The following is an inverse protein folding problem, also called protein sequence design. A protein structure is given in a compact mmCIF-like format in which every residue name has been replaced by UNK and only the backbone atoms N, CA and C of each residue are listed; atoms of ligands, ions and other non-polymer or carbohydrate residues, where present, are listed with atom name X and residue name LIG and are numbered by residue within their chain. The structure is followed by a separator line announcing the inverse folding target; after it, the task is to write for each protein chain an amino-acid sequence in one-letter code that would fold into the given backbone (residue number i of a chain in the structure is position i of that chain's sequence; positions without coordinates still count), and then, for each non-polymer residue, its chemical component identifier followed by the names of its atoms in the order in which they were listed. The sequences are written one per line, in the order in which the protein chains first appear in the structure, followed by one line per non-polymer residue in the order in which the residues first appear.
data_IF_748400169587
#
_entry.id   IF_748400169587
#
_cell.length_a   1.000
_cell.length_b   1.000
_cell.length_c   1.000
_cell.angle_alpha   90.00
_cell.angle_beta   90.00
_cell.angle_gamma   90.00
#
_symmetry.space_group_name_H-M   'P 1'
#
loop_
_entity.id
_entity.type
_entity.pdbx_description
1 polymer ?
#
# COMPACT_ATOMS: atom_id res chain seq x y z
N UNK A 1 -14.39 -11.06 37.41
CA UNK A 1 -14.05 -9.61 37.09
C UNK A 1 -13.16 -9.71 35.59
N UNK A 2 -13.33 -9.69 34.80
CA UNK A 2 -12.34 -9.80 34.19
C UNK A 2 -10.91 -8.73 34.20
N UNK A 3 -9.94 -9.08 33.60
CA UNK A 3 -9.06 -8.15 34.50
C UNK A 3 -8.12 -7.16 33.05
N UNK A 4 -9.26 -7.18 31.86
CA UNK A 4 -9.27 -6.39 31.07
C UNK A 4 -9.36 -4.80 31.58
N UNK A 5 -8.82 -3.59 30.98
CA UNK A 5 -8.72 -2.09 31.78
C UNK A 5 -10.46 -1.76 30.90
N UNK A 6 -10.42 -2.35 29.64
CA UNK A 6 -12.03 -1.36 29.23
C UNK A 6 -13.24 -2.97 29.10
N UNK A 7 -14.15 -2.89 29.85
CA UNK A 7 -15.43 -2.97 30.29
C UNK A 7 -16.28 -2.30 29.48
N UNK A 8 -17.38 -3.40 28.68
CA UNK A 8 -18.50 -2.89 28.86
C UNK A 8 -19.57 -3.82 28.31
N UNK A 9 -21.26 -3.50 28.58
CA UNK A 9 -22.67 -4.30 27.60
C UNK A 9 -22.70 -3.87 26.62
N UNK A 10 -23.11 -4.39 25.17
CA UNK A 10 -23.43 -3.78 24.34
C UNK A 10 -24.33 -4.96 23.64
N UNK A 11 -25.49 -4.19 23.04
CA UNK A 11 -26.40 -4.98 22.41
C UNK A 11 -25.73 -5.49 20.86
N UNK A 12 -25.87 -6.80 20.46
CA UNK A 12 -25.22 -6.99 18.82
C UNK A 12 -26.22 -6.63 18.03
N UNK A 13 -25.78 -5.84 17.37
CA UNK A 13 -26.84 -5.64 16.33
C UNK A 13 -26.67 -5.53 14.70
N UNK A 14 -27.17 -5.53 13.90
CA UNK A 14 -26.83 -5.44 12.97
C UNK A 14 -25.92 -4.20 11.51
N UNK A 15 -25.10 -4.70 11.31
CA UNK A 15 -23.96 -3.50 10.81
C UNK A 15 -24.02 -3.68 9.15
N UNK A 16 -24.29 -3.04 7.99
CA UNK A 16 -24.38 -3.06 6.46
C UNK A 16 -23.73 -2.78 5.65
N UNK A 17 -22.61 -3.79 5.11
CA UNK A 17 -21.56 -2.92 4.18
C UNK A 17 -21.70 -3.18 2.76
N UNK A 18 -22.27 -2.66 1.68
CA UNK A 18 -22.58 -2.68 0.54
C UNK A 18 -24.04 -3.81 0.61
N UNK A 19 -23.66 -5.52 -0.17
CA UNK A 19 -24.75 -6.42 0.05
C UNK A 19 -24.44 -6.88 1.56
N UNK A 20 -23.64 -7.19 2.03
CA UNK A 20 -23.07 -8.22 2.84
C UNK A 20 -23.72 -7.72 4.52
N UNK A 21 -24.30 -8.34 5.13
CA UNK A 21 -24.69 -7.73 6.95
C UNK A 21 -23.88 -8.83 7.62
N UNK A 22 -23.12 -7.89 8.90
CA UNK A 22 -22.47 -8.35 10.10
C UNK A 22 -23.59 -8.19 11.00
N UNK A 23 -23.16 -9.09 11.93
CA UNK A 23 -23.57 -8.89 13.89
C UNK A 23 -22.37 -8.20 14.18
N UNK A 24 -22.59 -7.06 15.17
CA UNK A 24 -21.69 -6.47 15.49
C UNK A 24 -22.14 -5.43 16.94
N UNK A 25 -21.15 -5.42 17.54
CA UNK A 25 -21.49 -4.65 18.99
C UNK A 25 -20.33 -3.27 18.82
N UNK A 26 -20.85 -1.95 18.84
CA UNK A 26 -20.56 -1.23 18.83
C UNK A 26 -19.72 -0.78 20.57
N UNK A 27 -18.46 0.10 20.37
CA UNK A 27 -17.74 0.43 21.39
C UNK A 27 -18.28 1.81 22.06
N UNK A 28 -18.66 2.08 23.44
CA UNK A 28 -19.19 3.58 23.86
C UNK A 28 -18.08 4.42 23.64
N UNK A 29 -18.64 5.82 23.62
CA UNK A 29 -17.59 6.70 22.92
C UNK A 29 -16.79 7.19 24.46
N UNK A 30 -17.34 6.66 25.33
CA UNK A 30 -16.35 6.95 26.89
C UNK A 30 -15.35 5.96 26.70
N UNK A 31 -15.04 5.31 26.01
CA UNK A 31 -13.91 4.34 26.12
C UNK A 31 -13.63 4.75 24.64
N UNK A 32 -13.81 5.24 23.69
CA UNK A 32 -13.12 5.56 22.69
C UNK A 32 -12.51 6.64 22.50
N UNK A 33 -13.20 7.45 23.40
CA UNK A 33 -12.28 8.49 23.93
C UNK A 33 -10.55 8.59 24.66
N UNK A 34 -10.84 7.53 25.37
CA UNK A 34 -9.78 6.89 25.69
C UNK A 34 -8.43 6.35 24.94
N UNK A 35 -8.63 6.30 23.73
CA UNK A 35 -8.07 5.13 22.99
C UNK A 35 -6.96 6.56 22.37
N UNK A 36 -5.53 6.12 21.39
CA UNK A 36 -5.07 6.77 20.57
C UNK A 36 -5.19 6.03 19.38
N UNK A 37 -6.09 6.55 18.30
CA UNK A 37 -6.00 6.44 17.57
C UNK A 37 -5.65 7.43 15.61
N UNK A 38 -4.37 8.08 16.36
CA UNK A 38 -3.19 8.80 15.78
C UNK A 38 -2.95 7.91 14.88
N UNK A 39 -1.95 6.65 15.13
CA UNK A 39 -1.64 6.35 14.15
C UNK A 39 -2.33 5.64 13.44
N UNK A 40 -3.30 4.35 14.04
CA UNK A 40 -4.34 3.96 13.09
C UNK A 40 -5.90 4.07 13.89
N UNK A 41 -6.54 4.17 12.60
CA UNK A 41 -8.07 4.43 13.23
C UNK A 41 -8.92 2.76 13.64
N UNK A 42 -7.80 1.76 13.11
CA UNK A 42 -8.32 0.34 13.11
C UNK A 42 -7.46 -0.60 14.15
N UNK A 43 -7.78 -0.31 15.95
CA UNK A 43 -6.61 -0.87 16.63
C UNK A 43 -7.08 -2.33 16.77
N UNK A 44 -5.80 -3.00 17.34
CA UNK A 44 -5.70 -4.48 17.16
C UNK A 44 -6.41 -4.61 18.76
N UNK A 45 -7.48 -5.47 19.17
CA UNK A 45 -7.39 -6.00 20.72
C UNK A 45 -7.09 -7.18 21.06
N UNK A 46 -6.64 -7.13 22.11
CA UNK A 46 -7.02 -8.91 23.03
C UNK A 46 -8.10 -8.57 23.69
N UNK A 47 -8.70 -9.42 24.03
CA UNK A 47 -10.32 -9.70 24.51
C UNK A 47 -11.02 -10.83 25.16
N UNK A 48 -12.38 -10.33 25.30
CA UNK A 48 -13.53 -11.79 25.47
C UNK A 48 -14.72 -11.04 25.50
N UNK A 49 -15.52 -11.63 24.62
CA UNK A 49 -16.88 -11.63 24.61
C UNK A 49 -17.56 -12.69 25.44
N UNK A 50 -18.25 -12.56 26.58
CA UNK A 50 -19.41 -13.76 27.29
C UNK A 50 -18.34 -14.22 27.43
N UNK A 51 -17.21 -13.74 28.06
CA UNK A 51 -15.98 -14.88 28.80
C UNK A 51 -15.14 -15.97 27.78
N UNK A 52 -15.63 -15.63 26.50
CA UNK A 52 -14.92 -16.12 25.43
C UNK A 52 -13.45 -15.45 24.76
N UNK A 53 -12.20 -15.50 24.54
CA UNK A 53 -11.24 -14.98 24.07
C UNK A 53 -11.47 -14.45 23.02
N UNK A 54 -11.11 -13.24 22.53
CA UNK A 54 -11.53 -12.94 21.10
C UNK A 54 -9.73 -12.00 20.58
N UNK A 55 -9.22 -12.29 19.82
CA UNK A 55 -8.54 -11.41 19.31
C UNK A 55 -8.80 -10.48 17.84
N UNK A 56 -9.30 -9.59 18.22
CA UNK A 56 -10.00 -8.93 17.26
C UNK A 56 -9.38 -7.24 16.80
N UNK A 57 -10.16 -6.58 16.20
CA UNK A 57 -9.64 -5.28 15.50
C UNK A 57 -10.89 -4.13 15.81
N UNK A 58 -10.79 -2.63 16.25
CA UNK A 58 -12.00 -2.18 16.32
C UNK A 58 -11.97 -1.11 14.81
N UNK A 59 -13.12 -1.99 14.25
CA UNK A 59 -13.19 -1.37 13.12
C UNK A 59 -14.15 0.13 13.06
N UNK A 60 -13.57 1.14 12.47
CA UNK A 60 -13.89 2.38 12.62
C UNK A 60 -15.42 2.38 11.66
N UNK A 61 -16.36 3.19 11.53
CA UNK A 61 -17.50 3.55 11.17
C UNK A 61 -18.21 4.84 11.09
N UNK A 62 -18.23 5.82 10.66
CA UNK A 62 -18.99 7.05 10.64
C UNK A 62 -18.85 7.64 12.29
N UNK A 63 -17.91 7.77 12.42
CA UNK A 63 -17.84 8.52 13.75
C UNK A 63 -17.16 7.57 15.37
N UNK A 64 -18.04 5.79 14.37
CA UNK A 64 -17.68 4.69 15.66
C UNK A 64 -17.11 4.29 15.26
N UNK A 65 -16.83 3.37 16.48
CA UNK A 65 -15.79 1.86 16.40
C UNK A 65 -17.01 0.77 16.47
N UNK A 66 -16.67 -0.57 16.22
CA UNK A 66 -17.38 -1.67 16.55
C UNK A 66 -16.50 -2.98 16.45
N UNK A 67 -16.85 -4.06 17.23
CA UNK A 67 -16.14 -5.41 16.92
C UNK A 67 -17.21 -6.42 16.31
N UNK A 68 -16.87 -7.12 15.34
CA UNK A 68 -17.80 -8.27 14.71
C UNK A 68 -17.98 -9.08 15.72
N UNK A 69 -18.97 -10.04 15.91
CA UNK A 69 -19.56 -10.64 16.53
C UNK A 69 -19.95 -12.25 15.81
N UNK A 70 -19.13 -12.50 15.25
CA UNK A 70 -19.44 -13.79 13.99
C UNK A 70 -20.01 -14.61 14.66
N UNK A 71 -20.76 -15.53 13.45
CA UNK A 71 -21.71 -16.77 14.24
C UNK A 71 -21.00 -17.76 14.71
N UNK A 72 -19.82 -17.96 14.66
CA UNK A 72 -19.40 -18.90 15.38
C UNK A 72 -18.93 -18.68 16.64
N UNK A 73 -18.58 -16.74 16.99
CA UNK A 73 -18.60 -16.67 18.35
C UNK A 73 -20.37 -16.25 18.84
N UNK A 74 -20.80 -16.22 17.95
CA UNK A 74 -22.39 -15.93 18.67
C UNK A 74 -22.99 -17.57 19.45
N UNK A 75 -22.70 -18.81 18.50
CA UNK A 75 -22.72 -19.84 18.73
C UNK A 75 -22.25 -20.30 20.13
N UNK A 76 -20.49 -19.92 20.25
CA UNK A 76 -19.70 -20.22 21.97
C UNK A 76 -20.35 -19.72 22.61
N UNK A 77 -20.90 -18.22 22.81
CA UNK A 77 -21.23 -17.52 23.65
C UNK A 77 -22.68 -18.51 24.04
N UNK A 78 -23.66 -18.71 23.15
CA UNK A 78 -25.00 -19.24 23.36
C UNK A 78 -25.92 -17.60 23.13
N UNK A 79 -25.13 -16.52 22.46
CA UNK A 79 -26.40 -15.45 22.01
C UNK A 79 -26.55 -15.36 20.40
N UNK A 80 -27.31 -14.23 20.50
CA UNK A 80 -27.74 -14.50 18.97
C UNK A 80 -27.90 -12.49 19.03
N UNK A 81 -28.15 -11.99 17.61
CA UNK A 81 -28.73 -11.00 17.34
C UNK A 81 -29.88 -10.09 17.81
N UNK A 82 -29.45 -9.21 18.75
CA UNK A 82 -30.47 -8.13 19.57
C UNK A 82 -29.90 -8.77 21.23
N UNK A 83 -29.24 -9.87 22.13
CA UNK A 83 -28.94 -9.92 22.65
C UNK A 83 -27.96 -8.68 23.45
N UNK A 84 -27.96 -8.45 24.38
CA UNK A 84 -27.00 -8.05 25.36
C UNK A 84 -25.75 -8.88 25.97
N UNK A 85 -24.51 -8.29 25.36
CA UNK A 85 -23.31 -9.35 25.90
C UNK A 85 -22.21 -8.04 26.38
N UNK A 86 -21.29 -8.95 27.09
CA UNK A 86 -20.37 -8.27 27.77
C UNK A 86 -19.27 -8.33 27.18
N UNK A 87 -18.61 -7.35 27.26
CA UNK A 87 -17.17 -7.10 26.64
C UNK A 87 -16.27 -6.71 27.12
N UNK A 88 -15.15 -7.08 27.46
CA UNK A 88 -13.85 -6.36 28.02
C UNK A 88 -12.73 -6.86 26.84
N UNK A 89 -11.78 -5.66 26.91
CA UNK A 89 -10.61 -6.14 26.13
C UNK A 89 -9.39 -5.03 26.69
N UNK A 90 -7.85 -5.31 26.01
CA UNK A 90 -7.17 -4.23 26.27
C UNK A 90 -6.73 -4.20 25.05
N UNK A 91 -5.95 -3.10 24.65
CA UNK A 91 -5.08 -2.80 23.22
C UNK A 91 -3.92 -3.76 22.81
N UNK A 92 -3.87 -4.88 22.00
CA UNK A 92 -3.16 -5.33 21.81
C UNK A 92 -2.29 -5.04 21.12
N UNK A 93 -0.99 -5.74 20.89
CA UNK A 93 0.07 -5.33 20.16
C UNK A 93 -0.42 -5.09 18.69
N UNK A 94 -0.11 -4.34 17.96
CA UNK A 94 -0.81 -3.99 16.30
C UNK A 94 0.15 -4.28 15.79
N UNK A 95 1.58 -4.84 16.23
CA UNK A 95 1.91 -5.27 14.82
C UNK A 95 2.41 -6.68 15.10
N UNK A 96 1.82 -7.60 16.07
CA UNK A 96 1.90 -8.59 16.35
C UNK A 96 1.18 -10.09 15.12
N UNK A 97 2.16 -10.61 14.74
CA UNK A 97 1.77 -11.78 13.83
C UNK A 97 2.25 -13.01 13.99
N UNK A 98 1.30 -14.11 14.20
CA UNK A 98 1.11 -15.36 14.23
C UNK A 98 1.33 -16.09 12.46
N UNK A 99 2.38 -16.56 12.78
CA UNK A 99 2.73 -16.84 11.38
C UNK A 99 2.64 -18.33 11.18
N UNK A 100 1.95 -19.14 9.89
CA UNK A 100 1.91 -19.99 10.09
C UNK A 100 3.25 -21.36 10.16
N UNK A 101 3.44 -22.55 11.01
CA UNK A 101 4.58 -23.16 10.69
C UNK A 101 5.26 -23.63 9.19
N UNK A 102 4.46 -23.67 8.34
CA UNK A 102 4.74 -24.06 7.47
C UNK A 102 5.29 -22.61 6.25
N UNK A 103 4.61 -21.67 6.87
CA UNK A 103 4.86 -20.75 6.10
C UNK A 103 6.25 -20.07 6.09
N UNK A 104 6.43 -20.16 7.93
CA UNK A 104 7.34 -19.98 8.28
C UNK A 104 8.65 -20.93 7.47
N UNK A 105 8.85 -22.25 7.70
CA UNK A 105 9.52 -22.38 7.29
C UNK A 105 10.25 -22.38 5.39
N UNK A 106 9.27 -22.00 4.93
CA UNK A 106 9.05 -21.59 3.36
C UNK A 106 10.04 -20.36 3.17
N UNK A 107 9.49 -19.17 3.96
CA UNK A 107 10.00 -17.81 4.48
C UNK A 107 11.94 -18.37 4.80
N UNK A 108 12.02 -19.14 5.79
CA UNK A 108 13.01 -19.39 5.96
C UNK A 108 14.25 -20.31 5.15
N UNK A 109 13.75 -20.47 4.30
CA UNK A 109 14.19 -21.47 3.21
C UNK A 109 15.16 -20.61 2.13
N UNK A 110 14.00 -18.88 2.26
CA UNK A 110 14.40 -18.36 0.94
C UNK A 110 14.34 -16.89 1.42
N UNK A 111 15.39 -16.53 1.28
CA UNK A 111 16.40 -15.23 1.81
C UNK A 111 15.46 -14.08 0.51
N UNK A 112 15.31 -14.33 -0.17
CA UNK A 112 14.52 -13.12 -1.08
C UNK A 112 13.62 -12.93 -0.90
N UNK A 113 12.51 -14.21 -0.97
CA UNK A 113 11.31 -13.98 -0.35
C UNK A 113 11.28 -13.48 1.38
N UNK A 114 12.43 -13.63 1.96
CA UNK A 114 11.66 -13.25 3.50
C UNK A 114 12.40 -11.48 3.55
N UNK A 115 13.16 -11.07 2.70
CA UNK A 115 13.63 -9.94 2.48
C UNK A 115 11.99 -9.30 1.97
N UNK A 116 11.72 -9.23 1.22
CA UNK A 116 10.39 -8.84 0.53
C UNK A 116 9.21 -8.88 1.96
N UNK A 117 9.14 -10.30 2.27
CA UNK A 117 8.34 -10.01 3.81
C UNK A 117 8.21 -9.43 4.80
N UNK A 118 9.32 -8.91 5.25
CA UNK A 118 10.19 -8.32 6.31
C UNK A 118 9.67 -6.88 6.43
N UNK A 119 9.99 -6.14 4.76
CA UNK A 119 9.42 -4.98 4.59
C UNK A 119 8.03 -4.50 4.14
N UNK A 120 6.96 -5.84 4.38
CA UNK A 120 6.03 -5.57 4.21
C UNK A 120 5.05 -5.14 5.53
N UNK A 121 4.07 -4.53 5.65
CA UNK A 121 3.37 -3.92 6.55
C UNK A 121 2.84 -5.13 7.67
N UNK A 122 2.39 -5.12 8.82
CA UNK A 122 1.93 -6.35 9.38
C UNK A 122 0.45 -6.56 9.04
N UNK A 123 -0.13 -5.65 8.43
CA UNK A 123 -1.30 -6.00 8.17
C UNK A 123 -1.17 -6.81 7.19
N UNK A 124 -0.53 -6.76 5.96
CA UNK A 124 -0.25 -7.29 4.72
C UNK A 124 0.39 -8.66 4.84
N UNK A 125 1.62 -9.09 5.86
CA UNK A 125 1.85 -10.00 6.44
C UNK A 125 0.27 -11.25 7.01
N UNK A 126 -0.39 -10.39 7.48
CA UNK A 126 -1.29 -11.34 8.46
C UNK A 126 -2.52 -11.86 7.56
N UNK A 127 -2.57 -10.86 6.52
CA UNK A 127 -3.87 -11.15 5.20
C UNK A 127 -3.28 -12.71 4.80
N UNK A 128 -2.27 -12.81 4.46
CA UNK A 128 -1.23 -14.03 3.60
C UNK A 128 -1.28 -15.15 4.84
N UNK A 129 -1.22 -14.84 6.54
CA UNK A 129 -0.78 -15.63 7.32
C UNK A 129 -2.36 -16.02 7.48
N UNK A 130 -3.36 -15.51 7.24
CA UNK A 130 -5.01 -15.74 7.88
C UNK A 130 -5.29 -16.52 6.21
N UNK A 131 -4.79 -16.79 5.17
CA UNK A 131 -5.22 -17.29 3.90
C UNK A 131 -4.45 -18.66 4.14
N UNK A 132 -3.34 -18.91 4.19
CA UNK A 132 -2.93 -19.99 4.58
C UNK A 132 -3.39 -20.67 5.25
N UNK A 133 -3.42 -19.98 7.21
CA UNK A 133 -4.23 -20.96 8.16
C UNK A 133 -5.60 -21.47 8.03
N UNK A 134 -6.58 -20.62 7.51
CA UNK A 134 -8.03 -20.95 7.11
C UNK A 134 -8.33 -22.55 6.21
N UNK A 135 -7.06 -22.34 5.39
CA UNK A 135 -7.18 -23.86 4.73
C UNK A 135 -7.19 -24.77 5.76
N UNK A 136 -8.55 -25.57 5.62
CA UNK A 136 -8.52 -26.96 6.12
C UNK A 136 -7.97 -28.23 6.12
N UNK A 137 -7.23 -28.42 4.93
CA UNK A 137 -6.86 -29.45 4.19
C UNK A 137 -5.11 -29.01 3.89
N UNK A 138 -3.99 -29.83 4.70
CA UNK A 138 -2.32 -29.65 4.61
C UNK A 138 -2.26 -29.43 3.24
N UNK A 139 -2.82 -29.96 2.07
CA UNK A 139 -2.27 -29.93 0.69
C UNK A 139 -2.53 -28.45 0.04
N UNK A 140 -3.86 -28.43 0.87
CA UNK A 140 -4.19 -26.55 0.61
C UNK A 140 -3.63 -25.51 0.92
N UNK A 141 -3.18 -25.65 2.68
CA UNK A 141 -2.33 -24.91 2.84
C UNK A 141 -0.82 -24.83 2.33
N UNK A 142 -0.36 -26.12 1.84
CA UNK A 142 1.32 -26.27 0.76
C UNK A 142 1.00 -24.89 -0.14
N UNK A 143 -0.40 -25.67 -0.97
CA UNK A 143 -0.47 -24.50 -2.17
C UNK A 143 0.01 -23.33 -2.05
N UNK A 144 -0.95 -22.93 -0.84
CA UNK A 144 -0.99 -21.85 -0.71
C UNK A 144 0.37 -21.25 -0.28
N UNK A 145 1.19 -21.91 0.79
CA UNK A 145 2.26 -21.13 1.07
C UNK A 145 3.33 -21.35 -0.36
N UNK A 146 3.30 -22.30 -1.42
CA UNK A 146 4.04 -21.63 -2.67
C UNK A 146 3.59 -20.50 -3.26
N UNK A 147 2.33 -20.53 -3.54
CA UNK A 147 1.51 -18.91 -4.04
C UNK A 147 2.21 -18.02 -3.41
N UNK A 148 2.32 -18.17 -2.19
CA UNK A 148 2.78 -16.69 -1.37
C UNK A 148 4.05 -16.73 -1.77
N UNK A 149 4.88 -17.39 -2.01
CA UNK A 149 6.60 -17.07 -1.95
C UNK A 149 6.35 -16.87 -3.12
N UNK A 150 6.11 -17.82 -4.15
CA UNK A 150 6.08 -16.88 -5.67
C UNK A 150 5.52 -15.59 -5.84
N UNK A 151 4.75 -15.18 -5.30
CA UNK A 151 4.25 -13.81 -5.25
C UNK A 151 5.47 -13.01 -4.26
N UNK A 152 5.89 -13.03 -3.19
CA UNK A 152 7.03 -12.28 -2.72
C UNK A 152 8.30 -12.40 -3.81
N UNK A 153 8.67 -13.30 -4.73
CA UNK A 153 9.71 -13.35 -5.55
C UNK A 153 9.24 -12.63 -6.59
N UNK A 154 7.86 -12.66 -7.45
CA UNK A 154 7.09 -11.50 -7.99
C UNK A 154 7.81 -10.04 -7.96
N UNK A 155 7.45 -9.94 -6.89
CA UNK A 155 7.63 -8.22 -6.31
C UNK A 155 9.00 -8.12 -5.91
N UNK A 156 9.54 -9.04 -5.63
CA UNK A 156 11.29 -8.49 -6.02
C UNK A 156 11.75 -8.22 -7.39
N UNK A 157 11.04 -9.20 -8.49
CA UNK A 157 11.59 -9.09 -9.70
C UNK A 157 11.28 -8.08 -10.11
N UNK A 158 9.75 -7.02 -9.79
CA UNK A 158 9.34 -5.77 -10.30
C UNK A 158 10.18 -4.23 -9.51
N UNK A 159 11.09 -4.87 -8.63
CA UNK A 159 11.81 -3.58 -7.90
C UNK A 159 13.16 -4.00 -9.03
N UNK A 160 13.15 -2.40 -9.37
CA UNK A 160 14.29 -2.01 -9.78
C UNK A 160 15.44 -1.78 -9.16
N UNK A 161 17.14 -2.24 -9.06
CA UNK A 161 18.27 -1.91 -8.15
C UNK A 161 18.49 -0.57 -8.49
N UNK A 162 18.84 -0.12 -7.26
CA UNK A 162 19.74 1.36 -7.32
C UNK A 162 20.21 1.74 -8.12
N UNK A 163 21.56 0.70 -8.55
CA UNK A 163 22.43 0.85 -9.42
C UNK A 163 21.29 0.86 -11.12
N UNK A 164 20.19 -0.45 -11.12
CA UNK A 164 19.85 0.24 -12.91
C UNK A 164 19.35 1.68 -12.14
N UNK A 165 18.16 1.82 -11.94
CA UNK A 165 17.72 3.33 -11.57
C UNK A 165 19.07 4.62 -11.85
N UNK A 166 20.14 4.30 -11.02
CA UNK A 166 20.85 5.46 -11.42
C UNK A 166 21.87 5.36 -12.92
N UNK A 167 22.05 3.59 -13.48
CA UNK A 167 22.62 3.88 -14.69
C UNK A 167 20.87 4.26 -15.61
N UNK A 168 19.73 4.22 -15.62
CA UNK A 168 18.66 4.82 -16.50
C UNK A 168 18.35 6.39 -16.28
N UNK A 169 18.52 6.76 -14.69
CA UNK A 169 18.18 8.35 -14.63
C UNK A 169 19.77 9.30 -15.73
N UNK A 170 20.92 8.59 -15.16
CA UNK A 170 22.69 9.18 -16.01
C UNK A 170 21.69 9.37 -17.70
N UNK A 171 21.67 7.58 -17.99
CA UNK A 171 21.59 8.01 -19.61
C UNK A 171 20.44 9.01 -19.99
N UNK A 172 18.97 8.77 -19.23
CA UNK A 172 17.72 9.67 -19.95
C UNK A 172 18.71 11.62 -19.37
N UNK A 173 19.22 11.82 -18.02
CA UNK A 173 19.70 13.17 -17.98
C UNK A 173 20.39 13.70 -19.18
N UNK A 174 21.36 12.94 -19.59
CA UNK A 174 22.42 12.84 -20.62
C UNK A 174 21.33 13.09 -21.93
N UNK A 175 20.68 12.33 -22.70
CA UNK A 175 20.01 12.69 -23.56
C UNK A 175 19.30 14.19 -23.24
N UNK A 176 18.54 14.35 -22.30
CA UNK A 176 17.72 15.63 -22.04
C UNK A 176 19.25 16.78 -22.17
N UNK A 177 20.25 16.90 -21.70
CA UNK A 177 21.09 18.06 -21.63
C UNK A 177 21.97 18.06 -22.94
N UNK A 178 22.06 17.21 -23.54
CA UNK A 178 22.09 16.88 -25.07
C UNK A 178 21.31 17.54 -26.01
N UNK A 179 20.03 17.04 -25.90
CA UNK A 179 18.74 17.82 -26.57
C UNK A 179 18.32 19.19 -26.36
N UNK A 180 18.91 19.68 -25.12
CA UNK A 180 18.72 21.38 -24.62
C UNK A 180 19.94 21.49 -23.96
N UNK A 181 21.15 21.90 -24.49
CA UNK A 181 22.15 22.34 -23.20
C UNK A 181 22.41 23.55 -22.60
N UNK A 182 20.70 24.47 -23.07
CA UNK A 182 21.06 25.09 -22.12
C UNK A 182 20.16 25.26 -20.76
N UNK A 183 19.52 23.75 -21.28
CA UNK A 183 18.65 23.37 -19.53
C UNK A 183 19.57 23.81 -17.89
N UNK A 184 18.98 24.04 -17.38
CA UNK A 184 18.95 24.02 -15.94
C UNK A 184 18.96 23.29 -15.54
N UNK A 185 19.65 22.12 -14.17
CA UNK A 185 18.45 21.38 -13.21
C UNK A 185 18.49 21.79 -12.49
N UNK A 186 17.53 21.62 -11.66
CA UNK A 186 16.93 21.76 -10.11
C UNK A 186 16.08 20.73 -9.31
N UNK A 187 16.90 20.23 -8.73
CA UNK A 187 16.32 19.17 -7.33
C UNK A 187 14.97 19.30 -7.04
N UNK A 188 14.35 18.28 -7.34
CA UNK A 188 12.86 18.85 -6.22
C UNK A 188 11.93 17.45 -6.50
N UNK A 189 11.10 17.68 -5.24
CA UNK A 189 9.89 16.28 -5.45
C UNK A 189 10.54 14.85 -5.50
N UNK A 190 12.08 14.94 -5.26
CA UNK A 190 12.72 13.75 -4.84
C UNK A 190 13.22 13.27 -6.57
N UNK A 191 13.07 14.50 -7.49
CA UNK A 191 14.31 14.18 -8.77
C UNK A 191 14.48 15.47 -9.16
N UNK A 192 14.77 15.22 -10.75
CA UNK A 192 15.30 16.13 -11.18
C UNK A 192 14.48 16.76 -11.93
N UNK A 193 14.21 18.07 -12.19
CA UNK A 193 13.52 18.75 -12.75
C UNK A 193 14.42 20.06 -14.17
N UNK A 194 13.61 20.08 -15.13
CA UNK A 194 14.71 20.94 -16.35
C UNK A 194 13.93 21.74 -16.79
N UNK A 195 14.81 23.00 -16.75
CA UNK A 195 13.90 24.40 -16.97
C UNK A 195 15.14 25.14 -17.49
N UNK A 196 14.79 26.16 -18.77
CA UNK A 196 15.09 27.22 -19.36
C UNK A 196 15.22 28.58 -18.36
N UNK A 197 14.41 28.83 -17.10
CA UNK A 197 14.04 29.57 -16.75
C UNK A 197 14.02 29.58 -15.13
N UNK A 198 15.41 28.98 -14.81
CA UNK A 198 15.26 28.46 -13.41
C UNK A 198 14.98 29.31 -12.17
N UNK A 199 14.76 31.15 -12.33
CA UNK A 199 14.07 31.99 -11.78
C UNK A 199 12.59 32.16 -11.88
N UNK A 200 12.06 31.59 -12.42
CA UNK A 200 10.64 31.45 -12.52
C UNK A 200 9.94 30.27 -12.23
N UNK A 201 8.93 30.63 -11.25
CA UNK A 201 8.23 29.59 -10.70
C UNK A 201 7.57 28.58 -11.62
N UNK A 202 7.82 27.25 -11.39
CA UNK A 202 7.11 26.43 -12.45
C UNK A 202 7.34 26.76 -13.56
N UNK A 203 8.33 26.78 -14.24
CA UNK A 203 8.58 26.74 -15.85
C UNK A 203 9.57 25.69 -16.36
N UNK A 204 9.07 24.79 -15.45
CA UNK A 204 10.13 23.26 -15.82
C UNK A 204 9.23 22.98 -17.01
N UNK A 205 10.22 21.78 -18.27
CA UNK A 205 9.20 21.49 -19.26
C UNK A 205 9.41 19.97 -19.14
N UNK A 206 10.46 19.16 -18.49
CA UNK A 206 10.34 17.93 -17.98
C UNK A 206 10.73 18.01 -16.56
N UNK A 207 10.89 16.30 -16.34
CA UNK A 207 11.81 16.12 -15.35
C UNK A 207 11.86 14.59 -15.11
N UNK A 208 12.78 14.13 -14.42
CA UNK A 208 13.20 12.47 -14.11
C UNK A 208 13.01 12.27 -12.81
N UNK A 209 12.02 11.71 -12.29
CA UNK A 209 11.68 10.68 -11.16
C UNK A 209 11.73 9.23 -10.93
N UNK A 210 12.37 8.54 -10.24
CA UNK A 210 12.62 7.53 -10.17
C UNK A 210 11.69 6.62 -9.39
N UNK A 211 10.76 5.69 -9.67
CA UNK A 211 9.80 5.25 -8.26
C UNK A 211 11.08 3.57 -8.41
N UNK A 212 9.47 2.34 -7.74
CA UNK A 212 10.37 1.23 -7.23
C UNK A 212 10.37 0.77 -8.50
N UNK A 213 9.60 0.38 -9.84
CA UNK A 213 9.91 -0.19 -10.49
C UNK A 213 10.25 0.38 -12.00
N UNK A 214 10.22 1.59 -12.09
CA UNK A 214 10.55 2.06 -13.51
C UNK A 214 10.89 3.84 -13.04
N UNK A 215 11.97 4.30 -14.06
CA UNK A 215 11.88 6.04 -14.39
C UNK A 215 10.79 6.57 -14.97
N UNK A 216 10.15 7.50 -14.83
CA UNK A 216 9.68 8.53 -15.00
C UNK A 216 10.38 9.84 -15.76
N UNK A 217 10.19 10.03 -17.16
CA UNK A 217 10.46 11.26 -17.70
C UNK A 217 8.96 12.02 -17.74
N UNK A 218 8.73 13.09 -17.24
CA UNK A 218 7.53 13.48 -16.75
C UNK A 218 7.58 15.09 -17.76
N UNK A 219 6.72 15.20 -18.60
CA UNK A 219 6.72 16.70 -19.20
C UNK A 219 5.49 17.36 -18.78
N UNK A 220 5.70 18.80 -18.18
CA UNK A 220 4.99 19.46 -17.43
C UNK A 220 3.45 20.09 -18.25
N UNK A 221 3.56 20.24 -19.48
CA UNK A 221 3.11 20.59 -20.54
C UNK A 221 2.59 19.64 -21.56
N UNK A 222 2.47 18.18 -20.74
CA UNK A 222 2.33 16.83 -21.49
C UNK A 222 1.47 16.39 -22.70
N UNK A 223 0.36 17.36 -22.58
CA UNK A 223 -0.77 17.26 -23.17
C UNK A 223 -0.89 17.80 -24.89
N UNK A 224 -0.33 19.08 -24.38
CA UNK A 224 0.06 19.53 -25.50
C UNK A 224 1.47 19.14 -26.40
N UNK A 225 1.81 18.44 -26.35
CA UNK A 225 2.95 17.47 -27.15
C UNK A 225 2.64 16.93 -28.42
N UNK A 226 2.72 16.85 -29.61
CA UNK A 226 2.34 15.73 -30.77
C UNK A 226 2.66 14.76 -30.62
N UNK A 227 1.42 13.54 -30.37
CA UNK A 227 2.40 12.30 -30.17
C UNK A 227 1.39 11.24 -30.64
N UNK A 228 1.70 11.34 -32.18
CA UNK A 228 1.22 10.87 -33.65
C UNK A 228 0.88 8.97 -32.83
N UNK A 229 2.00 8.49 -32.11
CA UNK A 229 2.81 7.12 -32.21
C UNK A 229 2.08 6.34 -30.87
N UNK A 230 1.26 7.50 -29.85
CA UNK A 230 0.59 7.41 -28.74
C UNK A 230 1.43 6.85 -27.39
N UNK A 231 2.67 7.48 -27.34
CA UNK A 231 3.32 6.72 -26.31
C UNK A 231 3.67 7.99 -25.19
N UNK A 232 2.86 8.72 -25.20
CA UNK A 232 3.02 9.35 -24.12
C UNK A 232 1.80 8.84 -23.57
N UNK A 233 2.11 8.45 -21.46
CA UNK A 233 1.48 7.84 -20.62
C UNK A 233 0.75 9.05 -20.33
N UNK A 234 -0.24 8.75 -18.95
CA UNK A 234 -0.97 9.33 -17.82
C UNK A 234 -2.29 10.60 -18.28
N UNK A 235 -2.84 10.36 -17.01
CA UNK A 235 -4.33 10.92 -17.21
C UNK A 235 -4.62 12.20 -16.78
N UNK A 236 -3.35 13.05 -16.59
CA UNK A 236 -3.83 14.05 -15.37
C UNK A 236 -4.30 15.36 -16.63
N UNK A 237 -4.43 16.42 -15.93
CA UNK A 237 -5.20 17.61 -16.76
C UNK A 237 -4.16 18.07 -17.73
N UNK A 238 -2.61 18.36 -17.58
CA UNK A 238 -1.73 18.79 -18.01
C UNK A 238 -0.31 17.76 -18.71
N UNK A 239 -0.10 17.38 -17.59
CA UNK A 239 1.13 16.22 -17.41
C UNK A 239 0.87 14.92 -18.40
N UNK A 240 1.93 14.60 -19.26
CA UNK A 240 2.17 13.47 -19.91
C UNK A 240 3.51 12.67 -19.38
N UNK A 241 3.94 11.63 -19.45
CA UNK A 241 5.40 10.92 -19.29
C UNK A 241 5.23 9.98 -20.00
N UNK A 242 7.10 9.49 -19.94
CA UNK A 242 7.54 8.50 -20.80
C UNK A 242 7.55 7.46 -19.44
N UNK A 243 7.80 6.06 -19.55
CA UNK A 243 7.99 5.21 -18.41
C UNK A 243 9.20 3.93 -19.15
N UNK A 244 10.25 3.81 -18.39
CA UNK A 244 11.19 3.64 -18.46
C UNK A 244 11.41 2.41 -17.76
N UNK A 245 11.62 0.95 -18.04
CA UNK A 245 11.83 0.05 -16.88
C UNK A 245 13.25 -0.67 -17.11
N UNK A 246 14.21 -0.41 -17.76
CA UNK A 246 15.53 -0.58 -17.89
C UNK A 246 16.05 0.24 -18.74
N UNK A 247 17.38 0.62 -19.13
CA UNK A 247 18.43 1.45 -19.68
C UNK A 247 18.26 0.96 -21.38
N UNK A 248 18.11 -0.39 -21.53
CA UNK A 248 17.68 -0.87 -22.63
C UNK A 248 17.14 -0.48 -23.68
N UNK A 249 15.88 -0.42 -23.05
CA UNK A 249 14.75 0.06 -23.93
C UNK A 249 14.55 1.36 -24.48
N UNK A 250 15.77 2.44 -23.90
CA UNK A 250 15.59 4.33 -23.99
C UNK A 250 15.71 4.04 -25.48
N UNK A 251 14.72 4.58 -26.09
CA UNK A 251 14.71 4.47 -27.36
C UNK A 251 15.10 6.73 -27.59
N UNK A 252 16.73 6.97 -28.18
CA UNK A 252 17.33 7.78 -28.07
C UNK A 252 16.37 9.15 -29.07
N UNK A 253 15.80 8.64 -30.21
CA UNK A 253 14.83 9.83 -30.95
C UNK A 253 13.77 10.05 -30.20
N UNK A 254 13.29 8.99 -29.73
CA UNK A 254 12.10 9.15 -28.99
C UNK A 254 12.24 10.38 -27.74
N UNK A 255 12.94 9.97 -27.14
CA UNK A 255 13.33 10.82 -26.34
C UNK A 255 13.70 12.27 -26.41
N UNK A 256 14.93 12.41 -27.38
CA UNK A 256 15.16 13.64 -27.76
C UNK A 256 14.02 14.39 -28.38
N UNK A 257 13.17 14.39 -28.91
CA UNK A 257 11.78 14.26 -30.18
C UNK A 257 11.03 14.91 -28.98
N UNK A 258 10.22 14.35 -27.87
CA UNK A 258 9.72 14.64 -26.98
C UNK A 258 9.99 15.85 -25.53
N UNK A 259 11.38 15.66 -25.52
CA UNK A 259 12.01 16.79 -24.84
C UNK A 259 12.38 18.37 -25.36
N UNK A 260 12.84 18.19 -27.17
CA UNK A 260 12.58 19.70 -27.61
C UNK A 260 11.47 20.19 -27.91
N UNK A 261 10.16 19.08 -27.93
CA UNK A 261 8.91 19.52 -28.42
C UNK A 261 8.01 20.46 -26.86
N UNK A 262 8.83 19.55 -25.58
CA UNK A 262 8.31 20.05 -24.14
C UNK A 262 9.14 21.56 -23.78
N UNK A 263 10.31 21.40 -24.67
CA UNK A 263 11.29 22.70 -24.04
C UNK A 263 10.35 24.22 -25.03
N UNK A 264 10.04 23.55 -26.38
CA UNK A 264 9.37 24.73 -26.62
C UNK A 264 8.07 25.50 -26.19
N UNK A 265 7.23 24.66 -25.68
CA UNK A 265 6.56 24.65 -24.50
C UNK A 265 6.77 25.43 -23.51
N UNK A 266 7.93 25.08 -22.74
CA UNK A 266 8.33 25.50 -21.18
C UNK A 266 8.86 27.20 -22.03
N UNK A 267 8.86 27.02 -22.85
CA UNK A 267 10.07 28.61 -22.95
C UNK A 267 9.35 29.48 -23.61
N UNK A 268 7.79 29.84 -23.63
CA UNK A 268 6.60 30.33 -23.95
C UNK A 268 6.33 31.44 -22.78
#
# INVERSE_FOLDING_TARGET
MSDYPYNFDAKIVKYGFGKIVFSVVYVPKEITSQLDFSKSKRLRIDGEIEGIRIEAALIPTKGKWYLMVARKLQKLCGVSLGDRVSVSFDIADQDAITVPMELQFALEANDVAREVWDGWTAGKRRGFCYRVDSAKMVATRERRVEETIDFLLSEKHKQMTDADKARLIERLDSLVMAAIPKATKVPKYGGTLYTLKPEEKEAQFCGLFAYKEHVKLSFAQGTSIEDPDGLLEGGGKFRRHLTFNSSDCVDVKVVKRFVKAAAKLGAG
#
